data_IF_068523563018
#
_entry.id   IF_068523563018
#
_cell.length_a   1.000
_cell.length_b   1.000
_cell.length_c   1.000
_cell.angle_alpha   90.00
_cell.angle_beta   90.00
_cell.angle_gamma   90.00
#
_symmetry.space_group_name_H-M   'P 1'
#
loop_
_entity.id
_entity.type
_entity.pdbx_description
1 polymer ?
#
# COMPACT_ATOMS: atom_id res chain seq x y z
N UNK A 1 -19.71 29.21 30.57
CA UNK A 1 -19.08 29.42 29.78
C UNK A 1 -17.59 28.83 29.39
N UNK A 2 -17.55 28.04 27.99
CA UNK A 2 -16.67 27.41 27.74
C UNK A 2 -15.32 28.40 27.14
N UNK A 3 -14.20 29.18 27.51
CA UNK A 3 -13.03 29.84 26.45
C UNK A 3 -13.29 29.29 25.31
N UNK A 4 -12.86 30.08 23.98
CA UNK A 4 -13.03 29.42 22.80
C UNK A 4 -11.50 29.47 22.61
N UNK A 5 -10.55 28.47 21.59
CA UNK A 5 -9.32 29.39 21.58
C UNK A 5 -9.46 30.01 20.49
N UNK A 6 -7.86 30.84 20.20
CA UNK A 6 -7.71 31.83 18.64
C UNK A 6 -6.74 30.98 17.83
N UNK A 7 -7.66 30.89 16.28
CA UNK A 7 -6.87 30.34 15.48
C UNK A 7 -5.88 31.25 14.89
N UNK A 8 -4.43 30.62 14.44
CA UNK A 8 -3.28 31.77 13.82
C UNK A 8 -2.83 31.07 13.27
N UNK A 9 -2.41 31.63 11.85
CA UNK A 9 -1.81 30.76 10.81
C UNK A 9 -0.31 31.09 11.21
N UNK A 10 0.62 30.25 10.59
CA UNK A 10 1.79 29.82 10.85
C UNK A 10 2.78 29.99 10.21
N UNK A 11 3.88 30.86 9.37
CA UNK A 11 4.73 30.97 8.11
C UNK A 11 5.16 29.51 7.72
N UNK A 12 5.06 28.96 7.33
CA UNK A 12 5.74 27.56 6.68
C UNK A 12 7.11 27.35 7.02
N UNK A 13 7.74 28.62 6.65
CA UNK A 13 9.49 29.05 7.02
C UNK A 13 9.89 29.46 8.18
N UNK A 14 8.77 29.63 9.58
CA UNK A 14 9.10 29.42 10.52
C UNK A 14 9.64 27.87 10.91
N UNK A 15 8.23 26.86 10.51
CA UNK A 15 8.12 25.45 10.72
C UNK A 15 9.56 24.99 10.18
N UNK A 16 9.99 24.77 8.23
CA UNK A 16 10.82 24.81 7.99
C UNK A 16 11.50 25.48 7.42
N UNK A 17 12.77 26.22 7.36
CA UNK A 17 13.73 26.82 6.91
C UNK A 17 14.25 26.20 5.25
N UNK A 18 14.52 24.94 5.47
CA UNK A 18 14.42 24.46 4.07
C UNK A 18 13.99 23.30 3.61
N UNK A 19 13.43 23.42 2.51
CA UNK A 19 12.57 22.40 2.11
C UNK A 19 12.79 20.82 1.78
N UNK A 20 14.58 20.67 0.86
CA UNK A 20 14.64 19.49 0.55
C UNK A 20 15.18 18.90 1.88
N UNK A 21 15.78 19.84 2.96
CA UNK A 21 16.06 18.62 4.08
C UNK A 21 14.86 18.71 5.20
N UNK A 22 14.18 19.41 5.26
CA UNK A 22 13.37 19.90 6.57
C UNK A 22 11.56 19.45 5.87
N UNK A 23 11.30 20.26 5.31
CA UNK A 23 9.64 19.71 4.76
C UNK A 23 9.53 18.54 3.74
N UNK A 24 10.44 18.24 2.65
CA UNK A 24 10.59 16.74 2.09
C UNK A 24 10.75 15.85 3.20
N UNK A 25 11.59 15.55 3.98
CA UNK A 25 11.40 14.67 5.22
C UNK A 25 10.72 14.72 5.87
N UNK A 26 9.80 15.78 6.35
CA UNK A 26 8.28 15.15 7.36
C UNK A 26 7.78 15.00 6.41
N UNK A 27 7.33 15.60 5.20
CA UNK A 27 6.40 15.34 3.85
C UNK A 27 6.01 13.64 3.77
N UNK A 28 7.58 13.25 3.85
CA UNK A 28 7.67 11.34 3.75
C UNK A 28 7.02 10.53 4.91
N UNK A 29 7.27 11.15 6.02
CA UNK A 29 6.95 10.39 7.52
C UNK A 29 5.39 10.68 7.78
N UNK A 30 5.22 11.78 7.05
CA UNK A 30 3.38 12.07 7.67
C UNK A 30 2.35 12.06 6.25
N UNK A 31 2.85 11.20 5.18
CA UNK A 31 2.30 11.02 4.01
C UNK A 31 1.40 10.50 3.91
N UNK A 32 0.91 10.06 5.28
CA UNK A 32 -0.50 9.79 5.70
C UNK A 32 -1.61 10.89 5.47
N UNK A 33 -1.27 12.29 6.29
CA UNK A 33 -2.04 13.32 6.02
C UNK A 33 -2.25 13.79 4.53
N UNK A 34 -1.98 13.60 3.58
CA UNK A 34 -1.69 13.73 2.23
C UNK A 34 -3.08 13.21 1.40
N UNK A 35 -2.28 11.83 1.79
CA UNK A 35 -3.28 10.84 1.18
C UNK A 35 -4.63 10.89 1.78
N UNK A 36 -4.74 11.34 3.35
CA UNK A 36 -6.41 11.37 3.88
C UNK A 36 -7.10 12.24 2.32
N UNK A 37 -6.57 13.33 2.15
CA UNK A 37 -6.68 14.75 1.65
C UNK A 37 -7.38 14.41 0.09
N UNK A 38 -6.27 13.99 -0.68
CA UNK A 38 -6.25 13.15 -1.39
C UNK A 38 -7.44 11.96 -2.08
N UNK A 39 -7.84 11.48 -1.07
CA UNK A 39 -8.57 9.95 -0.85
C UNK A 39 -8.06 8.82 -1.62
N UNK A 40 -6.46 8.98 -1.62
CA UNK A 40 -5.15 8.11 -2.38
C UNK A 40 -4.88 7.26 -1.23
N UNK A 41 -4.28 6.28 -1.03
CA UNK A 41 -3.48 5.53 -0.10
C UNK A 41 -2.57 5.30 -0.33
N UNK A 42 -1.36 6.38 -0.06
CA UNK A 42 -0.09 6.51 -0.71
C UNK A 42 0.59 5.80 0.29
N UNK A 43 1.62 5.07 -0.44
CA UNK A 43 2.70 3.69 0.09
C UNK A 43 4.10 3.68 -0.57
N UNK A 44 5.19 2.89 0.23
CA UNK A 44 5.90 2.46 -0.78
C UNK A 44 6.80 4.20 -0.79
N UNK A 45 6.98 4.69 0.01
CA UNK A 45 7.08 6.47 -0.33
C UNK A 45 8.78 6.26 -0.05
N UNK A 46 9.29 6.90 -1.20
CA UNK A 46 10.88 6.76 -1.64
C UNK A 46 11.36 8.30 -1.02
N UNK A 47 12.54 8.77 -1.25
CA UNK A 47 12.99 10.19 -1.20
C UNK A 47 14.19 10.17 -2.08
N UNK A 48 14.42 10.22 -3.13
CA UNK A 48 14.99 10.32 -4.08
C UNK A 48 15.64 8.91 -4.68
N UNK A 49 15.18 8.51 -6.15
CA UNK A 49 15.83 8.14 -6.99
C UNK A 49 16.52 8.81 -7.84
N UNK A 50 17.54 8.50 -8.39
CA UNK A 50 18.18 9.35 -9.49
C UNK A 50 17.92 8.98 -10.89
N UNK A 51 16.94 9.53 -11.30
CA UNK A 51 16.79 9.29 -12.65
C UNK A 51 17.39 10.25 -13.80
N UNK A 52 18.72 10.33 -14.23
CA UNK A 52 19.29 10.80 -14.98
C UNK A 52 19.86 12.17 -14.15
N UNK A 53 19.86 13.51 -14.71
CA UNK A 53 20.31 14.79 -13.95
C UNK A 53 19.57 15.43 -12.94
N UNK A 54 18.12 15.21 -13.18
CA UNK A 54 17.02 15.92 -12.45
C UNK A 54 16.30 14.83 -11.82
N UNK A 55 15.98 15.24 -10.02
CA UNK A 55 14.97 14.86 -8.77
C UNK A 55 13.33 15.30 -9.07
N UNK A 56 12.62 14.01 -8.55
CA UNK A 56 11.29 14.53 -8.16
C UNK A 56 11.78 14.42 -6.32
N UNK A 57 10.52 15.46 -5.54
CA UNK A 57 10.89 15.38 -3.98
C UNK A 57 10.41 13.90 -3.74
N UNK A 58 9.54 13.48 -3.81
CA UNK A 58 8.93 12.05 -3.44
C UNK A 58 8.13 11.40 -4.56
N UNK A 59 8.69 9.82 -4.45
CA UNK A 59 7.76 8.96 -5.03
C UNK A 59 6.80 7.78 -4.14
N UNK A 60 5.80 7.89 -4.51
CA UNK A 60 5.19 6.53 -3.90
C UNK A 60 4.25 5.75 -4.89
N UNK A 61 2.91 5.02 -4.29
CA UNK A 61 2.20 4.08 -5.16
C UNK A 61 0.97 4.02 -4.58
N UNK A 62 0.56 4.21 -5.21
CA UNK A 62 -1.42 4.28 -4.46
C UNK A 62 -1.85 2.95 -4.48
N UNK A 63 -1.69 2.38 -3.45
CA UNK A 63 -2.27 0.83 -2.57
C UNK A 63 -3.36 0.33 -3.47
N UNK A 64 -4.41 0.98 -4.29
CA UNK A 64 -5.76 0.55 -4.78
C UNK A 64 -4.95 -0.03 -6.27
N UNK A 65 -4.54 1.03 -7.03
CA UNK A 65 -4.25 0.60 -8.30
C UNK A 65 -2.98 0.39 -8.79
N UNK A 66 -1.88 0.35 -7.75
CA UNK A 66 -0.84 0.38 -7.75
C UNK A 66 0.21 1.36 -8.79
N UNK A 67 -0.42 2.30 -9.60
CA UNK A 67 0.30 3.60 -9.95
C UNK A 67 0.87 4.48 -9.23
N UNK A 68 2.39 5.02 -10.05
CA UNK A 68 3.21 5.51 -9.28
C UNK A 68 2.54 7.00 -9.12
N UNK A 69 2.81 7.38 -8.01
CA UNK A 69 2.45 8.61 -7.18
C UNK A 69 3.75 9.47 -7.27
N UNK A 70 3.80 10.73 -8.11
CA UNK A 70 4.83 11.64 -8.38
C UNK A 70 4.51 12.57 -7.57
N UNK A 71 5.44 13.35 -6.56
CA UNK A 71 4.51 14.26 -5.45
C UNK A 71 6.45 15.02 -5.45
N UNK A 72 5.73 16.70 -5.99
CA UNK A 72 6.51 17.79 -6.00
C UNK A 72 6.10 18.55 -4.91
N UNK A 73 7.32 19.17 -3.81
CA UNK A 73 6.51 19.98 -2.84
C UNK A 73 7.15 21.25 -2.45
N UNK A 74 6.86 22.47 -2.77
CA UNK A 74 7.34 23.82 -2.20
C UNK A 74 6.83 24.45 -0.95
N UNK A 75 7.88 25.47 -0.83
CA UNK A 75 7.37 26.46 0.72
C UNK A 75 6.91 27.47 -0.03
N UNK A 76 7.25 27.86 -1.32
CA UNK A 76 6.81 29.23 -1.92
C UNK A 76 5.36 29.00 -2.29
N UNK A 77 4.91 30.08 -3.02
CA UNK A 77 4.36 29.79 -4.22
C UNK A 77 4.66 29.20 -5.49
N UNK A 78 3.79 28.82 -5.93
CA UNK A 78 4.28 27.72 -7.18
C UNK A 78 4.92 28.93 -8.53
N UNK A 79 5.86 28.29 -9.02
CA UNK A 79 6.38 28.80 -10.52
C UNK A 79 6.42 27.77 -11.59
N UNK A 80 6.82 28.15 -12.63
CA UNK A 80 7.42 27.68 -13.87
C UNK A 80 8.47 26.56 -14.02
N UNK A 81 9.72 26.93 -13.62
CA UNK A 81 10.29 25.59 -13.69
C UNK A 81 9.78 24.64 -12.61
N UNK A 82 9.41 24.50 -11.24
CA UNK A 82 8.70 23.53 -10.30
C UNK A 82 7.34 22.72 -11.45
N UNK A 83 6.88 23.49 -12.29
CA UNK A 83 6.08 23.00 -13.14
C UNK A 83 6.11 21.73 -14.29
N UNK A 84 7.39 22.85 -14.57
CA UNK A 84 8.01 22.02 -16.13
C UNK A 84 8.89 20.53 -15.50
N UNK A 85 9.85 20.94 -14.66
CA UNK A 85 9.66 19.65 -13.80
C UNK A 85 8.65 18.36 -13.39
N UNK A 86 7.71 18.64 -12.96
CA UNK A 86 6.86 17.97 -12.02
C UNK A 86 6.27 17.09 -13.26
N UNK A 87 5.66 17.76 -14.41
CA UNK A 87 5.43 17.09 -15.66
C UNK A 87 6.49 16.40 -15.69
N UNK A 88 7.95 16.54 -16.35
CA UNK A 88 8.56 16.15 -16.80
C UNK A 88 8.96 14.53 -16.39
N UNK A 89 9.12 14.85 -15.18
CA UNK A 89 9.50 13.99 -14.36
C UNK A 89 8.04 12.56 -14.08
N UNK A 90 7.28 13.04 -13.85
CA UNK A 90 6.00 12.37 -13.74
C UNK A 90 5.51 11.56 -15.26
N UNK A 91 6.09 12.33 -16.83
CA UNK A 91 6.37 11.19 -17.81
C UNK A 91 7.19 10.23 -17.49
N UNK A 92 8.48 10.42 -17.32
CA UNK A 92 9.63 10.01 -16.99
C UNK A 92 9.84 8.49 -15.93
N UNK A 93 8.40 8.50 -14.80
CA UNK A 93 8.45 7.44 -14.18
C UNK A 93 6.88 7.00 -14.65
N UNK A 94 6.08 7.39 -15.78
CA UNK A 94 4.68 7.16 -15.85
C UNK A 94 4.07 7.11 -14.49
N UNK A 95 4.02 8.06 -14.47
CA UNK A 95 3.08 8.25 -13.00
C UNK A 95 1.47 8.51 -13.31
N UNK A 96 1.09 7.71 -12.41
CA UNK A 96 -0.59 7.76 -12.90
C UNK A 96 -0.88 8.67 -11.86
N UNK A 97 -0.27 9.19 -11.17
CA UNK A 97 -1.12 10.46 -9.91
C UNK A 97 0.16 11.30 -9.58
N UNK A 98 0.15 12.71 -10.07
CA UNK A 98 0.73 13.76 -10.20
C UNK A 98 0.12 14.56 -8.93
N UNK A 99 0.78 14.88 -8.10
CA UNK A 99 0.83 15.96 -6.76
C UNK A 99 1.97 17.23 -6.81
N UNK A 100 0.94 18.26 -6.65
CA UNK A 100 2.17 19.21 -6.49
C UNK A 100 1.63 20.19 -5.49
N UNK A 101 2.62 20.16 -4.26
CA UNK A 101 2.03 20.35 -3.11
C UNK A 101 2.79 22.19 -2.54
N UNK A 102 2.39 22.79 -2.34
CA UNK A 102 2.95 24.44 -2.34
C UNK A 102 2.35 25.47 -1.32
N UNK A 103 3.24 26.43 -1.31
CA UNK A 103 2.14 27.10 -0.26
C UNK A 103 1.10 27.49 -0.88
N UNK A 104 1.33 28.31 -2.11
CA UNK A 104 0.58 28.99 -2.79
C UNK A 104 0.42 28.42 -4.28
N UNK A 105 -0.56 28.20 -4.53
CA UNK A 105 -0.78 27.83 -6.35
C UNK A 105 -1.28 28.84 -7.13
N UNK A 106 -0.72 29.01 -7.57
CA UNK A 106 -1.19 30.93 -8.62
C UNK A 106 -2.10 30.17 -9.15
N UNK A 107 -2.89 30.97 -9.73
CA UNK A 107 -4.11 30.59 -10.78
C UNK A 107 -3.36 30.18 -11.90
N UNK A 108 -2.06 30.65 -12.76
CA UNK A 108 -2.25 30.26 -14.28
C UNK A 108 -1.80 28.37 -13.99
N UNK A 109 -1.01 28.58 -12.73
CA UNK A 109 -1.01 26.55 -12.73
C UNK A 109 -2.22 25.69 -12.27
N UNK A 110 -2.97 26.39 -11.02
CA UNK A 110 -3.84 26.13 -11.08
C UNK A 110 -4.95 25.87 -12.39
N UNK A 111 -4.86 26.81 -13.41
CA UNK A 111 -6.24 26.46 -14.85
C UNK A 111 -4.72 25.62 -15.72
N UNK A 112 -3.42 25.74 -15.76
CA UNK A 112 -2.49 24.58 -16.21
C UNK A 112 -2.94 23.41 -15.97
N UNK A 113 -2.76 22.64 -14.27
CA UNK A 113 -3.22 21.50 -13.72
C UNK A 113 -4.69 20.88 -14.16
N UNK A 114 -5.60 21.87 -14.45
CA UNK A 114 -6.95 22.02 -14.86
C UNK A 114 -7.04 21.72 -16.27
N UNK A 115 -6.71 22.03 -17.31
CA UNK A 115 -6.35 21.37 -18.56
C UNK A 115 -5.62 19.99 -18.94
N UNK A 116 -4.73 20.21 -18.23
CA UNK A 116 -4.27 18.43 -18.17
C UNK A 116 -5.07 17.58 -18.02
N UNK A 117 -5.85 17.78 -16.85
CA UNK A 117 -6.99 17.07 -16.64
C UNK A 117 -7.91 16.99 -17.50
N UNK A 118 -8.51 17.80 -18.18
CA UNK A 118 -8.71 18.05 -19.65
C UNK A 118 -8.99 16.93 -20.81
N UNK A 119 -7.46 17.44 -20.68
CA UNK A 119 -7.38 17.25 -22.20
C UNK A 119 -5.94 16.20 -22.20
N UNK A 120 -5.74 15.20 -21.05
CA UNK A 120 -4.79 14.49 -21.12
C UNK A 120 -5.70 13.10 -21.38
N UNK A 121 -5.54 12.49 -22.75
CA UNK A 121 -5.56 11.03 -23.13
C UNK A 121 -5.37 9.96 -22.23
N UNK A 122 -4.01 10.57 -21.54
CA UNK A 122 -3.74 9.11 -20.62
C UNK A 122 -4.47 9.00 -19.25
N UNK A 123 -4.05 7.93 -18.75
CA UNK A 123 -4.68 7.92 -17.38
C UNK A 123 -4.48 8.30 -16.21
N UNK A 124 -3.74 9.55 -16.40
CA UNK A 124 -2.53 10.62 -15.53
C UNK A 124 -4.12 11.04 -15.13
N UNK A 125 -3.63 11.63 -13.17
CA UNK A 125 -4.77 12.58 -12.58
C UNK A 125 -3.42 13.62 -11.88
N UNK A 126 -4.08 14.91 -12.36
CA UNK A 126 -2.92 16.15 -11.87
C UNK A 126 -4.12 16.65 -10.47
N UNK A 127 -3.09 16.61 -9.56
CA UNK A 127 -3.21 17.45 -8.04
C UNK A 127 -2.54 18.52 -7.77
N UNK A 128 -3.45 19.22 -7.35
CA UNK A 128 -2.50 20.51 -6.98
C UNK A 128 -3.05 20.72 -5.29
N UNK A 129 -2.29 20.69 -4.76
CA UNK A 129 -2.30 21.34 -2.78
C UNK A 129 -1.67 22.32 -2.41
N UNK A 130 -2.25 22.52 -1.43
CA UNK A 130 -1.82 23.89 -0.76
C UNK A 130 -1.66 23.49 0.64
N UNK A 131 -0.87 24.00 1.19
CA UNK A 131 -0.38 23.46 2.56
C UNK A 131 -0.16 24.84 3.38
N UNK A 132 -0.82 24.04 4.34
CA UNK A 132 -1.03 25.45 5.55
C UNK A 132 -0.59 25.12 6.94
N UNK A 133 0.36 26.24 7.96
CA UNK A 133 0.05 25.36 8.95
C UNK A 133 -0.66 26.38 9.97
N UNK A 134 -1.48 25.86 10.97
CA UNK A 134 -1.88 26.62 12.36
C UNK A 134 -1.44 26.60 13.59
N UNK A 135 -1.68 27.15 14.47
CA UNK A 135 -1.47 26.74 15.74
C UNK A 135 -2.90 27.60 16.79
N UNK A 136 -3.70 27.02 17.72
CA UNK A 136 -4.60 27.27 18.58
C UNK A 136 -3.84 28.13 19.72
N UNK A 137 -4.09 29.09 19.90
CA UNK A 137 -3.27 29.95 21.36
C UNK A 137 -2.46 29.67 21.41
N UNK A 138 -1.52 28.80 22.20
CA UNK A 138 -0.43 28.39 22.08
C UNK A 138 0.49 27.30 21.90
N UNK A 139 -0.07 25.73 21.50
CA UNK A 139 -0.10 24.90 20.90
C UNK A 139 0.74 24.63 19.86
N UNK A 140 1.46 23.33 19.80
CA UNK A 140 2.07 23.57 18.43
C UNK A 140 1.68 23.66 17.25
N UNK A 141 1.94 24.40 15.98
CA UNK A 141 1.99 24.02 14.72
C UNK A 141 1.12 23.13 14.12
N UNK A 142 -0.03 23.03 13.55
CA UNK A 142 -0.48 21.51 12.58
C UNK A 142 -0.74 22.11 11.46
N UNK A 143 -0.75 21.44 10.57
CA UNK A 143 -0.47 21.40 9.57
C UNK A 143 -1.81 21.17 8.55
N UNK A 144 -2.33 21.81 7.45
CA UNK A 144 -3.17 21.54 6.86
C UNK A 144 -3.25 21.47 5.68
N UNK A 145 -3.49 20.25 4.86
CA UNK A 145 -3.33 19.81 3.24
C UNK A 145 -5.05 20.66 2.50
N UNK A 146 -4.54 21.20 1.51
CA UNK A 146 -6.24 21.87 0.84
C UNK A 146 -6.11 21.67 -0.28
N UNK A 147 -7.03 20.50 -1.14
CA UNK A 147 -6.79 20.07 -2.67
C UNK A 147 -7.67 21.46 -3.18
N UNK A 148 -6.67 22.13 -3.87
CA UNK A 148 -7.31 23.39 -4.55
C UNK A 148 -7.53 22.87 -6.41
N UNK A 149 -6.70 21.72 -6.83
CA UNK A 149 -7.13 20.81 -8.20
C UNK A 149 -7.01 19.42 -7.80
N UNK A 150 -7.95 19.09 -8.28
CA UNK A 150 -8.35 17.85 -8.57
C UNK A 150 -8.98 17.13 -10.17
N UNK A 151 -8.83 16.04 -10.15
CA UNK A 151 -9.30 15.53 -11.78
C UNK A 151 -10.97 15.76 -11.81
N UNK A 152 -11.56 16.09 -12.77
CA UNK A 152 -13.05 15.97 -12.85
C UNK A 152 -13.66 14.57 -12.26
N UNK A 153 -14.60 15.00 -11.70
CA UNK A 153 -15.47 13.86 -11.16
C UNK A 153 -14.75 12.44 -10.04
N UNK A 154 -13.70 13.33 -9.50
CA UNK A 154 -12.97 12.67 -8.47
C UNK A 154 -13.81 12.25 -7.22
N UNK A 155 -14.07 12.98 -6.91
CA UNK A 155 -14.81 12.78 -5.16
C UNK A 155 -15.90 11.80 -5.64
N UNK A 156 -16.83 11.73 -6.97
CA UNK A 156 -17.49 10.84 -7.20
C UNK A 156 -17.09 9.26 -7.98
N UNK A 157 -15.52 9.54 -8.53
CA UNK A 157 -14.99 8.39 -8.83
C UNK A 157 -13.93 7.46 -7.53
N UNK A 158 -13.91 8.27 -6.09
CA UNK A 158 -13.92 7.51 -4.96
C UNK A 158 -15.17 6.93 -5.08
N UNK A 159 -15.92 7.52 -4.37
CA UNK A 159 -17.17 6.71 -4.43
C UNK A 159 -17.40 6.02 -5.04
N UNK A 160 -16.94 6.08 -6.02
CA UNK A 160 -17.43 4.84 -6.90
C UNK A 160 -16.00 3.69 -6.97
N UNK A 161 -14.63 3.89 -6.21
CA UNK A 161 -13.66 3.37 -6.06
C UNK A 161 -14.08 1.53 -5.07
N UNK A 162 -15.03 2.44 -4.50
CA UNK A 162 -16.19 1.27 -3.48
C UNK A 162 -16.86 0.48 -4.60
N UNK A 163 -16.76 0.49 -5.80
CA UNK A 163 -17.29 -0.40 -7.40
C UNK A 163 -15.92 -1.70 -7.59
N UNK A 164 -16.33 -2.40 -7.20
CA UNK A 164 -14.77 -3.53 -7.28
C UNK A 164 -14.08 -3.60 -8.30
N UNK A 165 -12.82 -2.99 -8.55
CA UNK A 165 -12.02 -3.67 -10.02
C UNK A 165 -12.09 -4.18 -10.44
N UNK A 166 -12.00 -4.47 -12.14
CA UNK A 166 -12.21 -5.74 -13.05
C UNK A 166 -11.26 -6.74 -12.36
N UNK A 167 -9.72 -6.20 -11.68
CA UNK A 167 -8.88 -7.44 -11.34
C UNK A 167 -9.86 -7.54 -10.04
N UNK A 168 -10.22 -6.78 -9.03
CA UNK A 168 -10.71 -7.17 -7.73
C UNK A 168 -11.95 -8.28 -7.88
N UNK A 169 -12.41 -8.02 -8.95
CA UNK A 169 -13.61 -9.37 -9.33
C UNK A 169 -12.78 -10.34 -9.32
N UNK A 170 -11.75 -10.39 -10.47
CA UNK A 170 -10.97 -11.90 -10.61
C UNK A 170 -10.27 -12.34 -9.23
N UNK A 171 -9.92 -11.64 -8.62
CA UNK A 171 -8.98 -12.06 -7.37
C UNK A 171 -10.27 -12.90 -6.36
N UNK A 172 -12.10 -11.84 -6.29
CA UNK A 172 -12.59 -12.32 -5.76
C UNK A 172 -12.97 -14.10 -6.12
N UNK A 173 -13.32 -14.55 -7.41
CA UNK A 173 -13.54 -15.47 -8.44
C UNK A 173 -12.59 -16.31 -7.97
N UNK A 174 -11.10 -16.06 -8.41
CA UNK A 174 -9.94 -17.02 -8.05
C UNK A 174 -10.17 -17.53 -6.49
N UNK A 175 -10.76 -16.76 -5.49
CA UNK A 175 -10.70 -16.94 -4.30
C UNK A 175 -11.58 -17.69 -3.65
N UNK A 176 -12.55 -16.97 -4.39
CA UNK A 176 -14.04 -18.47 -4.12
C UNK A 176 -13.82 -19.56 -5.13
N UNK A 177 -12.93 -20.03 -5.83
CA UNK A 177 -12.83 -21.28 -6.34
C UNK A 177 -11.73 -22.01 -5.50
N UNK A 178 -10.97 -21.19 -4.96
CA UNK A 178 -9.77 -21.95 -4.24
C UNK A 178 -10.35 -22.21 -2.80
N UNK A 179 -11.40 -21.67 -2.26
CA UNK A 179 -11.63 -21.50 -0.67
C UNK A 179 -12.87 -22.69 -0.86
N UNK A 180 -13.86 -22.58 -2.08
CA UNK A 180 -14.47 -23.80 -2.27
C UNK A 180 -14.19 -25.39 -2.66
N UNK A 181 -12.86 -25.63 -3.55
CA UNK A 181 -11.91 -26.82 -3.18
C UNK A 181 -10.90 -27.05 -2.04
N UNK A 182 -10.32 -26.02 -1.29
CA UNK A 182 -10.05 -26.45 0.06
C UNK A 182 -11.08 -26.89 0.95
N UNK A 183 -12.16 -26.43 0.87
CA UNK A 183 -13.80 -26.75 2.08
C UNK A 183 -13.87 -27.89 1.29
N UNK A 184 -13.54 -29.08 -0.11
CA UNK A 184 -13.64 -30.08 -0.07
C UNK A 184 -13.02 -30.76 0.24
N UNK A 185 -11.40 -30.70 0.49
CA UNK A 185 -10.46 -31.10 0.54
C UNK A 185 -9.80 -31.42 2.15
N UNK A 186 -10.69 -30.38 2.55
CA UNK A 186 -10.71 -29.99 4.33
C UNK A 186 -11.77 -29.78 4.79
N UNK A 187 -12.40 -30.86 5.30
CA UNK A 187 -13.58 -30.58 5.77
C UNK A 187 -14.02 -29.99 7.40
N UNK A 188 -12.63 -29.96 8.04
CA UNK A 188 -12.66 -29.46 9.37
C UNK A 188 -12.54 -27.45 8.72
N UNK A 189 -12.21 -26.83 7.79
CA UNK A 189 -12.31 -25.97 7.34
C UNK A 189 -13.42 -24.97 7.66
N UNK A 190 -13.41 -23.87 8.21
CA UNK A 190 -14.89 -23.16 8.26
C UNK A 190 -14.39 -22.12 7.33
N UNK A 191 -15.01 -22.69 6.13
CA UNK A 191 -15.29 -21.65 4.79
C UNK A 191 -15.16 -20.28 4.86
N UNK A 192 -14.73 -19.58 4.75
CA UNK A 192 -14.64 -17.43 5.02
C UNK A 192 -14.51 -17.41 3.24
N UNK A 193 -15.23 -15.83 3.32
CA UNK A 193 -15.65 -15.31 2.10
C UNK A 193 -14.57 -14.56 1.09
N UNK A 194 -14.78 -15.08 0.14
CA UNK A 194 -13.39 -14.40 -0.38
C UNK A 194 -13.98 -12.59 -0.59
N UNK A 195 -12.45 -12.04 -0.65
CA UNK A 195 -13.11 -10.47 -0.45
C UNK A 195 -12.45 -9.98 -2.37
N UNK A 196 -12.81 -8.99 -2.62
CA UNK A 196 -11.75 -7.80 -3.68
C UNK A 196 -10.78 -7.52 -3.45
N UNK A 197 -9.62 -8.80 -3.03
CA UNK A 197 -8.40 -8.43 -2.65
C UNK A 197 -7.31 -9.43 -2.96
N UNK A 198 -5.64 -9.10 -3.22
CA UNK A 198 -4.86 -10.58 -3.44
C UNK A 198 -4.14 -11.24 -2.66
N UNK A 199 -5.00 -11.10 -1.40
CA UNK A 199 -4.94 -12.08 -0.31
C UNK A 199 -5.86 -12.56 0.55
N UNK A 200 -6.34 -13.54 0.97
CA UNK A 200 -6.85 -14.38 1.57
C UNK A 200 -6.47 -14.87 3.13
N UNK A 201 -7.15 -14.44 4.30
CA UNK A 201 -6.56 -15.04 5.64
C UNK A 201 -7.48 -15.59 6.61
N UNK A 202 -7.57 -17.10 6.89
CA UNK A 202 -8.27 -17.14 8.15
C UNK A 202 -7.17 -18.09 9.71
N UNK A 203 -8.08 -17.76 10.57
CA UNK A 203 -7.29 -17.85 11.62
C UNK A 203 -6.45 -19.28 12.15
N UNK A 204 -5.13 -19.18 12.07
CA UNK A 204 -4.35 -20.61 12.82
C UNK A 204 -4.43 -21.06 14.01
N UNK A 205 -5.76 -20.82 14.71
CA UNK A 205 -5.92 -21.06 16.00
C UNK A 205 -5.62 -20.67 17.22
N UNK A 206 -4.38 -19.56 17.37
CA UNK A 206 -3.78 -18.96 18.09
C UNK A 206 -3.83 -17.67 17.89
N UNK A 207 -4.50 -16.61 18.61
CA UNK A 207 -4.19 -15.08 18.07
C UNK A 207 -3.13 -14.55 17.98
N UNK A 208 -3.08 -13.63 16.70
CA UNK A 208 -1.87 -13.20 15.91
C UNK A 208 -1.27 -14.34 15.47
N UNK A 209 -1.32 -15.03 14.89
CA UNK A 209 -1.29 -16.34 13.82
C UNK A 209 -2.61 -16.19 12.96
N UNK A 210 -2.41 -16.22 11.89
CA UNK A 210 -3.16 -16.64 10.64
C UNK A 210 -2.41 -17.69 9.38
N UNK A 211 -3.01 -18.14 8.91
CA UNK A 211 -2.93 -18.58 7.22
C UNK A 211 -3.44 -18.23 6.26
N UNK A 212 -2.37 -17.91 5.50
CA UNK A 212 -2.76 -16.89 4.54
C UNK A 212 -2.07 -17.20 2.97
N UNK A 213 -3.48 -17.44 1.88
CA UNK A 213 -3.20 -17.18 0.44
C UNK A 213 -2.66 -15.89 -0.17
N UNK A 214 -1.45 -15.78 -0.87
CA UNK A 214 -1.15 -13.79 -1.17
C UNK A 214 -0.95 -14.38 -2.48
N UNK A 215 -1.32 -13.27 -3.78
CA UNK A 215 -1.12 -13.42 -5.05
C UNK A 215 0.11 -12.13 -5.12
N UNK A 216 1.41 -12.50 -5.33
CA UNK A 216 2.32 -10.75 -5.55
C UNK A 216 2.41 -10.91 -6.74
N UNK A 217 1.87 -9.19 -7.40
CA UNK A 217 1.79 -8.69 -8.65
C UNK A 217 2.83 -8.61 -8.98
N UNK A 218 3.89 -7.95 -8.29
CA UNK A 218 5.28 -7.27 -8.72
C UNK A 218 6.31 -8.93 -8.78
N UNK A 219 6.16 -10.05 -8.04
CA UNK A 219 7.18 -10.94 -8.37
C UNK A 219 6.36 -12.19 -9.03
N UNK A 220 5.32 -12.18 -9.30
CA UNK A 220 4.35 -13.31 -10.26
C UNK A 220 4.19 -14.41 -9.23
N UNK A 221 3.97 -14.33 -8.13
CA UNK A 221 4.28 -15.68 -7.54
C UNK A 221 2.69 -15.51 -6.33
N UNK A 222 2.63 -16.95 -6.53
CA UNK A 222 1.49 -17.40 -5.24
C UNK A 222 1.95 -18.05 -3.89
N UNK A 223 1.65 -17.43 -3.24
CA UNK A 223 1.94 -18.15 -1.56
C UNK A 223 1.16 -18.58 -1.16
N UNK A 224 1.43 -19.61 0.07
CA UNK A 224 0.60 -19.98 0.91
C UNK A 224 1.51 -19.89 2.63
N UNK A 225 1.41 -18.72 3.35
CA UNK A 225 1.93 -18.19 4.71
C UNK A 225 1.53 -18.49 6.03
N UNK A 226 2.03 -18.97 7.00
CA UNK A 226 1.88 -18.53 8.26
C UNK A 226 2.30 -17.31 8.62
N UNK A 227 1.17 -16.14 8.93
CA UNK A 227 1.53 -14.62 9.20
C UNK A 227 1.59 -14.39 10.71
N UNK A 228 2.68 -13.86 11.52
CA UNK A 228 2.85 -13.79 12.75
C UNK A 228 2.71 -12.46 12.89
N UNK A 229 1.50 -11.70 13.27
CA UNK A 229 1.27 -10.72 13.96
C UNK A 229 0.42 -10.33 15.24
N UNK A 230 1.54 -10.32 16.63
CA UNK A 230 0.23 -10.20 17.69
C UNK A 230 0.31 -8.89 18.10
N UNK A 231 0.88 -8.08 17.80
CA UNK A 231 0.66 -6.35 17.55
C UNK A 231 2.29 -5.98 18.73
N UNK A 232 3.19 -6.99 18.64
CA UNK A 232 4.32 -6.73 19.55
C UNK A 232 4.78 -7.53 19.10
N UNK A 233 6.37 -6.96 18.45
CA UNK A 233 7.33 -7.19 17.34
C UNK A 233 8.18 -8.65 18.12
N UNK A 234 8.88 -8.14 19.31
CA UNK A 234 9.04 -8.86 20.16
C UNK A 234 8.69 -10.51 20.44
N UNK A 235 7.06 -10.45 20.95
CA UNK A 235 6.89 -11.52 20.80
C UNK A 235 6.33 -12.17 19.74
N UNK A 236 6.53 -11.44 18.20
CA UNK A 236 6.29 -11.65 17.25
C UNK A 236 7.67 -12.77 16.30
N UNK A 237 8.62 -12.22 17.18
CA UNK A 237 10.11 -13.08 17.16
C UNK A 237 10.30 -13.70 17.93
N UNK A 238 9.41 -14.05 19.00
CA UNK A 238 9.77 -15.26 20.13
C UNK A 238 8.99 -16.58 19.58
N UNK A 239 7.40 -16.67 18.82
CA UNK A 239 6.76 -17.10 18.37
C UNK A 239 7.52 -17.80 17.17
N UNK A 240 8.06 -17.08 16.04
CA UNK A 240 8.73 -16.90 14.81
C UNK A 240 9.97 -17.84 15.22
N UNK A 241 10.44 -17.50 15.92
CA UNK A 241 12.04 -18.00 16.77
C UNK A 241 11.87 -20.18 17.11
N UNK A 242 10.52 -19.88 17.84
CA UNK A 242 10.04 -20.97 18.73
C UNK A 242 9.37 -21.94 17.31
N UNK A 243 8.88 -21.64 16.55
CA UNK A 243 8.39 -22.36 15.34
C UNK A 243 9.85 -23.04 14.53
N UNK A 244 10.74 -21.95 14.21
CA UNK A 244 12.06 -22.29 13.33
C UNK A 244 13.12 -23.03 14.45
N UNK A 245 12.65 -23.32 15.68
CA UNK A 245 13.68 -24.72 16.22
C UNK A 245 13.12 -25.94 15.90
N UNK A 246 11.76 -26.02 15.35
CA UNK A 246 10.93 -27.52 14.64
C UNK A 246 11.30 -27.45 12.97
N UNK A 247 12.23 -26.22 12.39
CA UNK A 247 12.58 -26.19 11.25
C UNK A 247 12.83 -28.35 10.38
N UNK A 248 13.73 -28.53 11.28
CA UNK A 248 13.98 -30.09 10.89
C UNK A 248 12.97 -30.74 10.47
N UNK A 249 12.13 -31.09 11.83
CA UNK A 249 11.28 -31.84 11.14
C UNK A 249 10.03 -31.05 10.40
N UNK A 250 9.48 -29.75 10.48
CA UNK A 250 8.45 -29.12 9.43
C UNK A 250 8.97 -29.83 7.85
N UNK A 251 10.73 -29.51 7.55
CA UNK A 251 11.00 -29.65 7.04
C UNK A 251 11.32 -31.28 5.58
N UNK A 252 11.01 -31.85 6.68
CA UNK A 252 10.14 -33.37 6.35
C UNK A 252 9.17 -33.67 5.92
N UNK A 253 8.05 -32.99 6.78
CA UNK A 253 6.70 -32.56 5.78
C UNK A 253 6.29 -32.17 4.49
N UNK A 254 7.11 -30.52 4.35
CA UNK A 254 7.01 -29.65 3.60
C UNK A 254 7.94 -29.42 3.22
N UNK A 255 8.24 -29.26 1.46
CA UNK A 255 9.42 -28.73 0.76
C UNK A 255 9.74 -26.74 0.57
N UNK A 256 10.58 -26.70 0.60
CA UNK A 256 10.34 -25.21 -0.09
C UNK A 256 9.72 -24.22 1.05
N UNK A 257 9.60 -24.17 2.20
CA UNK A 257 10.03 -23.39 3.13
C UNK A 257 10.72 -22.33 3.41
N UNK A 258 10.41 -20.96 3.43
CA UNK A 258 10.81 -19.87 3.43
C UNK A 258 10.62 -19.37 4.75
N UNK A 259 11.83 -18.72 5.76
CA UNK A 259 11.20 -18.48 7.05
C UNK A 259 11.85 -16.42 6.91
N UNK A 260 11.06 -15.86 7.28
CA UNK A 260 10.89 -14.44 7.04
C UNK A 260 10.99 -13.93 7.84
N UNK A 261 11.96 -12.99 8.33
CA UNK A 261 11.78 -12.13 9.83
C UNK A 261 11.23 -10.48 9.28
N UNK A 262 10.83 -10.44 7.90
CA UNK A 262 10.43 -9.20 7.43
C UNK A 262 10.96 -7.86 8.32
N UNK A 263 12.66 -7.61 7.91
CA UNK A 263 13.33 -6.90 8.71
C UNK A 263 12.72 -5.15 8.51
N UNK A 264 12.06 -4.91 7.73
CA UNK A 264 11.44 -3.35 7.88
C UNK A 264 9.45 -3.52 8.62
N UNK A 265 9.44 -4.69 8.99
CA UNK A 265 7.87 -4.31 9.73
C UNK A 265 8.08 -5.39 11.24
N UNK A 266 7.17 -5.15 12.06
CA UNK A 266 7.12 -5.83 13.08
C UNK A 266 6.88 -7.48 13.06
N UNK A 267 6.21 -7.95 11.81
CA UNK A 267 5.35 -9.16 11.75
C UNK A 267 6.47 -10.31 11.32
N UNK A 268 6.41 -11.64 11.38
CA UNK A 268 7.26 -12.56 10.72
C UNK A 268 6.14 -13.16 9.58
N UNK A 269 6.55 -13.82 8.68
CA UNK A 269 6.00 -14.67 8.44
C UNK A 269 6.79 -16.30 8.01
N UNK A 270 5.88 -17.31 8.06
CA UNK A 270 6.45 -18.35 7.22
C UNK A 270 5.85 -19.47 5.55
N UNK A 271 6.67 -19.33 4.78
CA UNK A 271 5.86 -18.96 3.24
C UNK A 271 6.46 -20.16 3.11
N UNK A 272 5.88 -20.85 1.82
CA UNK A 272 5.75 -21.45 0.57
C UNK A 272 5.80 -20.60 -0.76
N UNK A 273 6.35 -20.18 -1.78
CA UNK A 273 6.34 -19.90 -2.70
C UNK A 273 6.00 -20.48 -4.29
N UNK A 274 4.69 -20.57 -4.88
CA UNK A 274 5.03 -21.18 -6.58
C UNK A 274 5.38 -19.80 -7.44
N UNK A 275 6.15 -19.70 -8.33
CA UNK A 275 6.04 -19.00 -9.43
C UNK A 275 5.34 -19.39 -10.12
N UNK A 276 4.38 -17.68 -11.21
CA UNK A 276 3.70 -18.01 -12.29
C UNK A 276 4.15 -17.21 -13.18
N UNK A 277 3.25 -17.60 -14.57
CA UNK A 277 3.98 -17.27 -16.02
C UNK A 277 3.54 -16.04 -15.99
N UNK A 278 2.88 -15.13 -14.99
CA UNK A 278 2.15 -13.60 -14.74
C UNK A 278 1.12 -13.36 -13.98
N UNK A 279 0.58 -11.97 -13.75
CA UNK A 279 -0.46 -11.46 -12.97
C UNK A 279 -1.76 -12.39 -13.18
N UNK A 280 -2.52 -12.38 -12.24
CA UNK A 280 -3.76 -13.04 -12.67
C UNK A 280 -5.03 -13.58 -13.58
N UNK A 281 -4.66 -11.61 -13.90
CA UNK A 281 -5.26 -11.54 -15.33
C UNK A 281 -5.00 -11.93 -16.72
N UNK A 282 -3.45 -12.35 -16.44
CA UNK A 282 -3.43 -12.56 -18.22
C UNK A 282 -2.94 -14.31 -18.01
N UNK A 283 -3.24 -14.73 -17.11
CA UNK A 283 -3.26 -16.31 -16.98
C UNK A 283 -4.51 -17.02 -17.61
N UNK A 284 -4.09 -17.74 -18.09
CA UNK A 284 -5.47 -18.86 -19.11
C UNK A 284 -6.09 -19.87 -17.82
N UNK A 285 -7.16 -20.16 -18.19
CA UNK A 285 -7.59 -21.11 -17.29
C UNK A 285 -7.27 -22.11 -16.52
N UNK A 286 -6.46 -23.12 -17.33
CA UNK A 286 -5.85 -24.21 -17.06
C UNK A 286 -4.52 -23.93 -16.35
N UNK A 287 -3.81 -22.69 -16.29
CA UNK A 287 -3.25 -21.94 -15.70
C UNK A 287 -3.54 -21.51 -13.80
N UNK A 288 -4.87 -21.02 -14.33
CA UNK A 288 -5.44 -20.73 -12.77
C UNK A 288 -6.20 -21.90 -12.00
N UNK A 289 -6.85 -22.89 -12.86
CA UNK A 289 -7.10 -24.15 -11.96
C UNK A 289 -5.94 -24.41 -11.15
N UNK A 290 -4.82 -24.98 -11.93
CA UNK A 290 -3.31 -25.56 -11.39
C UNK A 290 -3.04 -24.14 -10.21
N UNK A 291 -3.00 -23.40 -10.15
CA UNK A 291 -3.07 -22.51 -9.22
C UNK A 291 -3.77 -22.96 -7.92
N UNK A 292 -5.30 -22.69 -8.01
CA UNK A 292 -6.21 -23.45 -7.26
C UNK A 292 -5.54 -24.74 -6.41
N UNK A 293 -5.49 -25.72 -7.44
CA UNK A 293 -5.25 -26.98 -6.76
C UNK A 293 -4.15 -26.94 -6.04
N UNK A 294 -3.02 -26.29 -6.73
CA UNK A 294 -1.99 -26.21 -5.56
C UNK A 294 -1.99 -25.65 -4.30
N UNK A 295 -2.60 -24.70 -4.53
CA UNK A 295 -2.93 -23.54 -3.54
C UNK A 295 -3.35 -24.16 -2.43
N UNK A 296 -4.42 -25.08 -2.72
CA UNK A 296 -5.48 -25.74 -1.79
C UNK A 296 -4.72 -26.85 -1.18
N UNK A 297 -4.24 -27.83 -1.85
CA UNK A 297 -3.17 -28.96 -1.35
C UNK A 297 -2.19 -28.74 -0.67
N UNK A 298 -1.47 -27.63 -0.96
CA UNK A 298 -0.52 -27.06 -0.32
C UNK A 298 -0.65 -26.17 1.15
N UNK A 299 -1.91 -25.62 1.49
CA UNK A 299 -2.47 -24.79 2.63
C UNK A 299 -3.11 -26.58 3.59
N UNK A 300 -3.39 -27.02 3.34
CA UNK A 300 -3.83 -28.20 3.34
C UNK A 300 -2.63 -28.80 4.58
N UNK A 301 -1.64 -29.43 3.79
CA UNK A 301 -0.47 -29.84 4.37
C UNK A 301 0.58 -28.90 5.27
N UNK A 302 0.29 -27.84 5.19
CA UNK A 302 1.09 -26.71 5.30
C UNK A 302 0.16 -26.22 6.67
N UNK A 303 -1.17 -25.84 6.82
CA UNK A 303 -2.00 -25.46 8.10
C UNK A 303 -1.98 -27.26 8.94
N UNK A 304 -1.96 -27.86 8.70
CA UNK A 304 -1.90 -29.60 9.23
C UNK A 304 -0.71 -29.87 9.87
N UNK A 305 0.33 -29.18 9.73
CA UNK A 305 1.77 -29.51 9.97
C UNK A 305 1.80 -28.11 11.01
N UNK A 306 1.56 -26.94 10.64
CA UNK A 306 2.43 -25.80 11.47
C UNK A 306 0.90 -25.91 13.00
N UNK A 307 -0.15 -26.98 12.34
CA UNK A 307 -0.95 -26.76 13.87
C UNK A 307 -0.81 -27.31 14.88
N UNK A 308 0.09 -28.41 14.97
CA UNK A 308 1.05 -29.15 15.59
C UNK A 308 2.10 -28.43 16.36
N UNK A 309 2.31 -27.58 15.76
CA UNK A 309 3.67 -27.00 16.28
C UNK A 309 2.92 -25.37 17.11
N UNK A 310 2.40 -24.72 16.54
CA UNK A 310 1.43 -23.39 17.19
C UNK A 310 0.51 -23.96 18.33
N UNK A 311 -0.09 -25.43 18.98
CA UNK A 311 -0.41 -25.81 20.01
C UNK A 311 0.27 -25.62 20.99
N UNK A 312 1.92 -25.60 20.58
CA UNK A 312 2.72 -26.01 21.86
C UNK A 312 3.29 -24.45 22.32
N UNK A 313 3.18 -23.31 21.64
CA UNK A 313 3.17 -22.44 22.05
C UNK A 313 2.75 -21.84 23.26
N UNK A 314 3.42 -21.58 24.26
CA UNK A 314 2.73 -20.44 25.40
C UNK A 314 2.49 -19.61 25.59
#
# INVERSE_FOLDING_TARGET
MKKLGEIKEVELREIWEKEDKEFTPWLKENIDLLSEKLGIEIIDVETEENIGGFRLDLIGKDANSNKIVAVENQLEPTDHPHLGQLITYSAGVDAGFVVWVAKELRDEHKKALKWLNENCFSDILFFGVEVHAFSIDDSNPAVDFRVVVKPNDWERNIKSSTTTSEMDEIYRDFFSKLVDFYSEINPKFRKVKALPQNWLSFGAGKSGLSFNWTLSRRRNRFSVELYIDTGNGTENKRIFDELKSHKAEIDLEIEGVEWEELETRRACRIVIYRENSGILKSLNEEEKEGLVEWGAEQMKTFSETFSKYIKKIE
#
